data_IF_062155177270
#
_entry.id   IF_062155177270
#
_cell.length_a   1.000
_cell.length_b   1.000
_cell.length_c   1.000
_cell.angle_alpha   90.00
_cell.angle_beta   90.00
_cell.angle_gamma   90.00
#
_symmetry.space_group_name_H-M   'P 1'
#
loop_
_entity.id
_entity.type
_entity.pdbx_description
1 polymer ?
#
# COMPACT_ATOMS: atom_id res chain seq x y z
N UNK A 1 61.08 38.18 -3.36
CA UNK A 1 61.32 37.56 -4.87
C UNK A 1 60.51 36.38 -4.61
N UNK A 2 61.25 35.71 -3.44
CA UNK A 2 60.64 34.36 -3.44
C UNK A 2 58.67 34.31 -2.92
N UNK A 3 58.16 35.18 -2.31
CA UNK A 3 56.50 34.98 -2.48
C UNK A 3 55.75 34.96 -3.75
N UNK A 4 56.61 35.69 -4.63
CA UNK A 4 55.45 35.79 -5.90
C UNK A 4 55.72 34.50 -6.64
N UNK A 5 56.89 33.91 -6.40
CA UNK A 5 57.02 32.21 -7.17
C UNK A 5 56.21 31.61 -6.88
N UNK A 6 55.86 31.33 -5.13
CA UNK A 6 54.84 30.37 -4.60
C UNK A 6 53.47 30.34 -4.70
N UNK A 7 53.28 32.13 -4.91
CA UNK A 7 51.60 31.94 -4.93
C UNK A 7 51.33 31.58 -6.78
N UNK A 8 51.93 31.68 -7.42
CA UNK A 8 51.69 31.37 -8.47
C UNK A 8 52.24 30.07 -9.25
N UNK A 9 52.76 29.21 -7.86
CA UNK A 9 52.61 27.86 -8.23
C UNK A 9 51.50 27.27 -7.34
N UNK A 10 51.10 27.89 -6.31
CA UNK A 10 50.09 27.10 -5.90
C UNK A 10 48.61 27.17 -6.72
N UNK A 11 48.67 28.75 -7.90
CA UNK A 11 47.53 28.95 -8.46
C UNK A 11 47.82 27.96 -9.77
N UNK A 12 48.95 27.54 -10.33
CA UNK A 12 48.89 26.57 -11.21
C UNK A 12 48.31 25.20 -10.97
N UNK A 13 48.44 24.29 -9.58
CA UNK A 13 48.27 23.16 -9.20
C UNK A 13 46.37 23.48 -8.79
N UNK A 14 46.03 24.46 -8.77
CA UNK A 14 44.57 24.80 -8.06
C UNK A 14 43.68 24.77 -9.44
N UNK A 15 44.62 25.46 -10.91
CA UNK A 15 43.86 25.39 -12.20
C UNK A 15 43.72 24.21 -12.56
N UNK A 16 45.24 23.10 -12.46
CA UNK A 16 44.69 21.55 -13.06
C UNK A 16 43.72 20.49 -12.25
N UNK A 17 43.77 20.70 -10.83
CA UNK A 17 42.67 20.04 -10.59
C UNK A 17 41.40 20.27 -10.28
N UNK A 18 40.95 21.77 -10.72
CA UNK A 18 39.61 21.80 -11.03
C UNK A 18 39.21 21.64 -12.79
N UNK A 19 40.45 21.42 -13.54
CA UNK A 19 39.77 20.88 -15.01
C UNK A 19 39.82 19.51 -15.14
N UNK A 20 40.46 18.86 -14.21
CA UNK A 20 40.46 17.13 -14.10
C UNK A 20 39.53 16.53 -13.84
N UNK A 21 38.85 17.54 -12.19
CA UNK A 21 37.25 17.29 -11.88
C UNK A 21 36.46 17.81 -13.14
N UNK A 22 36.50 18.90 -13.63
CA UNK A 22 35.64 18.82 -14.72
C UNK A 22 35.26 17.73 -15.80
N UNK A 23 36.75 17.54 -16.25
CA UNK A 23 36.93 16.11 -17.22
C UNK A 23 36.04 15.26 -16.98
N UNK A 24 36.58 14.44 -15.47
CA UNK A 24 35.92 13.40 -15.13
C UNK A 24 34.15 13.61 -14.52
N UNK A 25 33.65 14.32 -14.65
CA UNK A 25 32.28 14.63 -14.25
C UNK A 25 31.68 15.03 -15.59
N UNK A 26 32.28 15.29 -16.74
CA UNK A 26 31.87 14.88 -18.24
C UNK A 26 31.83 13.44 -18.48
N UNK A 27 32.70 12.86 -18.12
CA UNK A 27 32.84 11.40 -18.31
C UNK A 27 31.93 10.68 -17.88
N UNK A 28 31.56 10.80 -16.48
CA UNK A 28 30.52 9.91 -15.59
C UNK A 28 28.80 9.90 -16.38
N UNK A 29 28.92 10.92 -16.63
CA UNK A 29 27.46 11.80 -16.93
C UNK A 29 26.67 11.03 -18.06
N UNK A 30 27.74 10.31 -18.98
CA UNK A 30 27.34 9.39 -20.57
C UNK A 30 27.20 7.91 -19.67
N UNK A 31 27.65 7.42 -18.79
CA UNK A 31 27.05 6.32 -18.51
C UNK A 31 26.23 5.66 -17.32
N UNK A 32 25.23 7.07 -16.96
CA UNK A 32 23.75 7.00 -16.13
C UNK A 32 22.79 6.70 -16.77
N UNK A 33 23.21 6.50 -18.20
CA UNK A 33 21.83 6.83 -18.60
C UNK A 33 21.04 5.34 -19.60
N UNK A 34 21.20 4.06 -19.08
CA UNK A 34 20.86 2.70 -19.11
C UNK A 34 20.68 1.93 -17.87
N UNK A 35 20.29 2.19 -16.69
CA UNK A 35 19.82 1.50 -15.57
C UNK A 35 18.21 2.00 -15.69
N UNK A 36 17.22 1.53 -16.65
CA UNK A 36 15.89 1.66 -16.53
C UNK A 36 15.44 0.62 -15.51
N UNK A 37 16.00 0.92 -14.47
CA UNK A 37 15.05 -0.49 -13.14
C UNK A 37 13.75 -0.36 -13.71
N UNK A 38 13.29 -1.07 -14.23
CA UNK A 38 11.92 -1.30 -14.42
C UNK A 38 11.60 -1.78 -12.63
N UNK A 39 11.08 -0.89 -12.47
CA UNK A 39 10.25 -0.99 -11.24
C UNK A 39 9.07 -2.05 -11.12
N UNK A 40 8.85 -3.05 -11.20
CA UNK A 40 7.98 -3.97 -11.05
C UNK A 40 7.12 -3.79 -10.39
N UNK A 41 5.96 -2.94 -10.58
CA UNK A 41 4.82 -2.32 -9.74
C UNK A 41 4.79 -3.11 -8.72
N UNK A 42 4.64 -3.07 -7.83
CA UNK A 42 3.55 -4.68 -7.06
C UNK A 42 2.09 -4.69 -7.71
N UNK A 43 2.21 -6.22 -7.53
CA UNK A 43 0.75 -6.86 -8.29
C UNK A 43 0.27 -6.43 -7.22
N UNK A 44 -0.32 -4.91 -7.66
CA UNK A 44 -1.85 -4.63 -6.51
C UNK A 44 -2.90 -5.78 -6.65
N UNK A 45 -3.10 -6.72 -6.12
CA UNK A 45 -4.87 -7.73 -6.03
C UNK A 45 -5.38 -6.71 -6.49
N UNK A 46 -5.79 -7.19 -7.61
CA UNK A 46 -6.78 -5.95 -8.00
C UNK A 46 -8.13 -6.32 -7.49
N UNK A 47 -8.20 -5.54 -7.02
CA UNK A 47 -9.83 -5.13 -6.18
C UNK A 47 -10.73 -4.52 -7.36
N UNK A 48 -11.67 -5.70 -7.41
CA UNK A 48 -12.14 -5.51 -7.84
C UNK A 48 -13.94 -5.27 -7.35
N UNK A 49 -14.52 -4.44 -8.52
CA UNK A 49 -16.36 -4.31 -7.41
C UNK A 49 -17.01 -5.28 -6.96
N UNK A 50 -17.82 -5.20 -5.55
CA UNK A 50 -17.86 -6.42 -5.40
C UNK A 50 -19.69 -5.87 -4.76
N UNK A 51 -20.80 -7.02 -4.63
CA UNK A 51 -21.94 -7.32 -4.62
C UNK A 51 -22.31 -7.71 -2.96
N UNK A 52 -22.30 -7.12 -2.08
CA UNK A 52 -23.19 -7.76 -0.64
C UNK A 52 -24.68 -7.54 -0.52
N UNK A 53 -25.02 -8.60 -0.87
CA UNK A 53 -26.84 -8.72 -1.18
C UNK A 53 -27.33 -8.16 -2.09
N UNK A 54 -27.89 -6.63 -1.72
CA UNK A 54 -28.37 -5.94 -3.07
C UNK A 54 -27.44 -4.76 -3.17
N UNK A 55 -26.47 -4.41 -1.90
CA UNK A 55 -25.44 -3.27 -1.77
C UNK A 55 -24.46 -3.13 -2.62
N UNK A 56 -24.13 -2.68 -3.48
CA UNK A 56 -22.74 -2.64 -5.02
C UNK A 56 -21.36 -1.81 -4.48
N UNK A 57 -20.80 -2.37 -4.06
CA UNK A 57 -19.59 -1.30 -3.93
C UNK A 57 -18.37 -1.63 -5.49
N UNK A 58 -17.95 0.06 -5.82
CA UNK A 58 -16.90 -0.23 -6.75
C UNK A 58 -15.71 -0.28 -5.80
N UNK A 59 -14.77 -0.60 -7.15
CA UNK A 59 -13.33 -0.85 -6.58
C UNK A 59 -12.62 -0.09 -5.71
N UNK A 60 -12.99 1.49 -6.27
CA UNK A 60 -12.55 2.67 -5.89
C UNK A 60 -13.04 2.19 -3.84
N UNK A 61 -14.41 2.01 -3.49
CA UNK A 61 -14.61 2.04 -2.54
C UNK A 61 -13.95 0.86 -1.81
N UNK A 62 -14.02 -0.60 -2.53
CA UNK A 62 -13.19 -1.67 -2.03
C UNK A 62 -11.80 -1.71 -1.76
N UNK A 63 -11.09 -0.53 -2.74
CA UNK A 63 -9.57 -0.28 -1.86
C UNK A 63 -9.35 0.92 -0.99
N UNK A 64 -10.65 1.66 -0.85
CA UNK A 64 -10.26 2.91 0.25
C UNK A 64 -10.51 1.95 1.62
N UNK A 65 -11.70 1.30 1.57
CA UNK A 65 -11.65 0.36 2.59
C UNK A 65 -10.23 -0.65 2.99
N UNK A 66 -9.92 -1.28 2.25
CA UNK A 66 -8.69 -2.13 2.81
C UNK A 66 -7.18 -1.32 2.79
N UNK A 67 -7.38 -0.41 1.86
CA UNK A 67 -6.14 0.50 2.24
C UNK A 67 -6.34 1.03 4.06
N UNK A 68 -7.60 1.45 4.69
CA UNK A 68 -7.67 1.83 5.98
C UNK A 68 -7.87 0.43 6.82
N UNK A 69 -8.14 -0.54 6.44
CA UNK A 69 -8.09 -1.67 7.21
C UNK A 69 -6.34 -1.69 7.91
N UNK A 70 -5.72 -2.11 6.36
CA UNK A 70 -4.53 -2.42 6.66
C UNK A 70 -3.81 -1.35 7.47
N UNK A 71 -4.18 0.14 7.54
CA UNK A 71 -3.76 1.41 8.00
C UNK A 71 -3.20 1.37 9.69
N UNK A 72 -5.15 1.16 9.87
CA UNK A 72 -5.23 0.56 11.44
C UNK A 72 -4.73 -0.75 11.96
N UNK A 73 -4.83 -1.66 11.29
CA UNK A 73 -3.99 -3.00 11.81
C UNK A 73 -2.46 -2.57 11.79
N UNK A 74 -1.63 -2.17 10.53
CA UNK A 74 -0.68 -1.83 10.98
C UNK A 74 0.16 -0.83 12.13
N UNK A 75 -0.62 0.47 12.40
CA UNK A 75 -0.73 1.20 13.94
C UNK A 75 -0.98 0.87 14.81
N UNK A 76 -1.55 -0.78 15.11
CA UNK A 76 -2.38 -0.85 16.48
C UNK A 76 -3.28 -0.44 16.53
N UNK A 77 -4.42 -0.09 15.75
CA UNK A 77 -5.09 1.25 16.41
C UNK A 77 -6.51 0.86 15.14
N UNK A 78 -7.82 1.28 16.00
CA UNK A 78 -9.10 1.35 15.71
C UNK A 78 -9.56 2.52 15.09
N UNK A 79 -10.94 2.13 14.38
CA UNK A 79 -11.37 3.14 13.31
C UNK A 79 -12.43 3.73 14.56
N UNK A 80 -11.90 5.21 15.30
CA UNK A 80 -12.72 5.20 15.84
C UNK A 80 -12.90 5.08 17.63
N UNK A 81 -14.05 4.41 18.17
CA UNK A 81 -14.53 4.02 19.25
C UNK A 81 -14.80 2.46 18.54
N UNK A 82 -14.29 2.13 17.72
CA UNK A 82 -14.95 0.58 16.95
C UNK A 82 -13.43 -0.10 17.37
N UNK A 83 -13.97 -1.33 17.46
CA UNK A 83 -12.95 -2.70 17.70
C UNK A 83 -12.29 -3.10 15.75
N UNK A 84 -12.88 -2.25 15.14
CA UNK A 84 -12.01 -2.73 13.57
C UNK A 84 -10.62 -1.83 12.96
N UNK A 85 -10.37 -2.42 12.78
CA UNK A 85 -9.87 -3.69 12.13
C UNK A 85 -9.89 -4.73 13.41
N UNK A 86 -10.76 -6.13 13.12
CA UNK A 86 -10.42 -7.10 13.85
C UNK A 86 -9.93 -8.89 13.61
N UNK A 87 -9.61 -9.36 14.15
CA UNK A 87 -9.11 -10.99 13.54
C UNK A 87 -10.75 -11.48 12.99
N UNK A 88 -10.44 -12.15 11.73
CA UNK A 88 -11.63 -13.08 11.30
C UNK A 88 -10.88 -14.02 11.48
N UNK A 89 -11.77 -15.28 11.69
CA UNK A 89 -10.85 -16.71 12.06
C UNK A 89 -11.64 -17.65 10.60
N UNK A 90 -12.47 -17.08 9.61
CA UNK A 90 -13.05 -17.53 8.90
C UNK A 90 -13.17 -19.47 8.47
N UNK A 91 -14.32 -18.91 9.68
CA UNK A 91 -15.01 -20.30 10.38
C UNK A 91 -16.56 -20.66 8.99
N UNK A 92 -16.84 -20.00 8.48
CA UNK A 92 -17.39 -20.18 7.31
C UNK A 92 -16.61 -21.06 5.84
N UNK A 93 -15.12 -20.82 6.12
CA UNK A 93 -14.60 -21.56 5.03
C UNK A 93 -14.46 -21.09 3.80
N UNK A 94 -14.40 -19.62 3.55
CA UNK A 94 -14.49 -18.98 2.12
C UNK A 94 -12.62 -19.31 2.11
N UNK A 95 -12.89 -19.49 0.48
CA UNK A 95 -12.24 -19.71 -0.40
C UNK A 95 -11.65 -18.40 -0.69
N UNK A 96 -10.64 -17.86 0.16
CA UNK A 96 -10.34 -16.75 0.31
C UNK A 96 -9.25 -16.62 -1.21
N UNK A 97 -8.69 -15.16 -1.60
CA UNK A 97 -7.68 -14.91 -3.13
C UNK A 97 -6.23 -15.03 -2.27
N UNK A 98 -6.13 -14.80 -1.04
CA UNK A 98 -4.67 -14.84 -0.30
C UNK A 98 -4.64 -16.18 1.07
N UNK A 99 -3.52 -16.43 1.46
CA UNK A 99 -4.01 -17.29 2.65
C UNK A 99 -4.02 -16.13 4.28
N UNK A 100 -4.57 -16.49 4.96
CA UNK A 100 -4.88 -15.59 6.54
C UNK A 100 -3.15 -15.86 7.32
N UNK A 101 -3.59 -15.18 8.25
CA UNK A 101 -4.05 -14.86 8.87
C UNK A 101 -4.97 -13.91 8.72
N UNK A 102 -6.14 -13.08 9.07
CA UNK A 102 -7.55 -12.32 8.32
C UNK A 102 -7.88 -11.63 9.40
N UNK A 103 -8.06 -10.28 8.68
CA UNK A 103 -8.68 -8.96 9.29
C UNK A 103 -9.90 -8.86 8.78
N UNK A 104 -11.22 -8.15 9.25
CA UNK A 104 -11.85 -7.80 8.86
C UNK A 104 -12.05 -6.18 9.05
N UNK A 105 -12.81 -5.26 8.15
CA UNK A 105 -13.23 -4.12 8.29
C UNK A 105 -14.48 -4.10 7.97
N UNK A 106 -15.30 -2.74 8.69
CA UNK A 106 -16.62 -2.46 7.31
C UNK A 106 -16.12 -1.87 6.43
N UNK A 107 -17.16 -1.93 5.03
CA UNK A 107 -16.93 -1.54 4.15
C UNK A 107 -18.74 -0.59 3.83
N UNK A 108 -18.47 0.84 3.46
CA UNK A 108 -19.74 1.50 3.45
C UNK A 108 -19.61 1.99 2.08
N UNK A 109 -20.73 2.82 1.52
CA UNK A 109 -21.18 3.16 0.34
C UNK A 109 -20.76 5.44 0.60
N UNK A 110 -21.11 4.96 1.99
CA UNK A 110 -20.85 6.99 2.15
C UNK A 110 -19.33 6.73 2.02
N UNK A 111 -18.33 6.35 2.47
CA UNK A 111 -17.11 6.47 2.26
C UNK A 111 -15.87 5.76 3.05
N UNK A 112 -14.68 6.31 3.62
CA UNK A 112 -14.37 5.03 4.62
C UNK A 112 -14.74 5.34 5.98
N UNK A 113 -15.25 3.75 6.84
CA UNK A 113 -15.76 3.48 7.94
C UNK A 113 -14.22 4.08 9.03
N UNK A 114 -15.20 5.18 10.21
CA UNK A 114 -14.40 5.85 10.79
C UNK A 114 -14.92 5.91 12.43
N UNK A 115 -15.64 4.34 12.86
CA UNK A 115 -16.47 4.16 13.77
C UNK A 115 -17.95 3.95 13.68
N UNK A 116 -18.90 3.93 14.49
CA UNK A 116 -20.06 4.07 14.73
C UNK A 116 -20.81 3.20 14.15
N UNK A 117 -21.93 3.25 13.72
CA UNK A 117 -22.61 1.45 13.66
C UNK A 117 -21.65 0.80 12.30
N UNK A 118 -20.79 -0.68 12.19
CA UNK A 118 -20.57 -1.16 11.12
C UNK A 118 -21.23 -1.30 9.53
N UNK A 119 -22.72 -1.59 10.04
CA UNK A 119 -23.30 -1.75 8.78
C UNK A 119 -22.98 -3.35 8.91
N UNK A 120 -23.69 -4.25 7.49
CA UNK A 120 -23.72 -5.83 7.36
C UNK A 120 -22.41 -6.15 6.81
N UNK A 121 -21.47 -5.48 6.20
CA UNK A 121 -20.51 -5.83 4.89
C UNK A 121 -19.10 -5.45 5.33
N UNK A 122 -18.54 -6.83 4.90
CA UNK A 122 -17.05 -6.46 5.00
C UNK A 122 -15.94 -6.82 4.21
N UNK A 123 -14.98 -5.67 4.29
CA UNK A 123 -13.61 -6.31 3.62
C UNK A 123 -12.95 -6.86 4.13
N UNK A 124 -12.16 -8.09 3.93
CA UNK A 124 -11.19 -9.07 4.35
C UNK A 124 -10.06 -8.86 4.02
N UNK A 125 -8.39 -8.85 4.63
CA UNK A 125 -7.40 -8.47 4.32
C UNK A 125 -6.59 -9.16 5.12
N UNK A 126 -5.42 -9.67 4.83
CA UNK A 126 -4.61 -10.72 5.73
C UNK A 126 -3.60 -9.51 6.09
N UNK A 127 -2.99 -10.45 7.21
CA UNK A 127 -1.98 -9.66 8.42
C UNK A 127 -0.67 -9.01 7.79
N UNK A 128 -0.49 -9.31 5.97
CA UNK A 128 0.22 -8.71 4.88
C UNK A 128 -0.26 -7.66 4.15
N UNK A 129 -1.28 -7.15 4.59
CA UNK A 129 -2.24 -5.88 4.08
C UNK A 129 -3.01 -6.30 2.64
N UNK A 130 -2.89 -8.05 2.23
CA UNK A 130 -3.64 -8.11 0.99
C UNK A 130 -5.09 -8.40 1.02
N UNK A 131 -5.45 -8.01 0.29
CA UNK A 131 -7.09 -8.17 -0.10
C UNK A 131 -7.11 -9.78 -0.06
N UNK A 132 -8.33 -10.02 0.70
CA UNK A 132 -8.52 -11.25 0.48
C UNK A 132 -10.12 -11.56 -0.03
N UNK A 133 -11.16 -10.59 0.55
CA UNK A 133 -12.51 -10.50 -0.36
C UNK A 133 -13.02 -10.05 0.51
N UNK A 134 -14.56 -10.23 0.10
CA UNK A 134 -15.41 -9.33 0.85
C UNK A 134 -16.36 -10.22 1.17
N UNK A 135 -17.39 -9.94 2.37
CA UNK A 135 -18.25 -10.50 3.31
C UNK A 135 -19.13 -10.11 3.90
N UNK A 136 -20.48 -10.70 4.52
CA UNK A 136 -21.30 -10.24 4.42
C UNK A 136 -22.68 -10.49 6.05
N UNK A 137 -23.14 -9.98 6.55
CA UNK A 137 -24.25 -10.75 7.15
C UNK A 137 -25.75 -10.65 6.37
N UNK A 138 -25.80 -10.21 5.46
CA UNK A 138 -27.28 -10.06 4.58
C UNK A 138 -27.27 -11.40 3.78
N UNK A 139 -28.30 -12.21 4.45
CA UNK A 139 -28.64 -13.37 3.78
C UNK A 139 -27.82 -14.74 4.75
N UNK A 140 -26.66 -14.48 5.69
CA UNK A 140 -26.45 -15.36 6.30
C UNK A 140 -27.64 -15.73 7.50
N UNK A 141 -27.43 -16.84 8.57
CA UNK A 141 -27.88 -17.06 9.97
C UNK A 141 -27.04 -16.73 11.10
N UNK A 142 -27.58 -16.24 12.19
CA UNK A 142 -26.95 -15.45 13.34
C UNK A 142 -25.91 -14.03 12.82
N UNK A 143 -24.55 -14.40 13.53
CA UNK A 143 -23.35 -13.82 13.82
C UNK A 143 -22.42 -14.45 11.98
N UNK A 144 -23.26 -15.62 11.50
CA UNK A 144 -22.12 -15.66 10.57
C UNK A 144 -22.21 -14.96 8.99
N UNK A 145 -21.29 -14.86 8.35
CA UNK A 145 -21.65 -14.37 6.81
C UNK A 145 -21.67 -15.01 5.89
N UNK A 146 -22.14 -14.62 4.56
CA UNK A 146 -21.94 -15.20 3.71
C UNK A 146 -20.63 -14.16 2.20
N UNK A 147 -20.00 -15.01 0.92
CA UNK A 147 -19.35 -14.44 0.65
C UNK A 147 -19.89 -13.12 -0.60
N UNK A 148 -19.68 -12.34 -0.68
CA UNK A 148 -19.99 -11.19 -1.20
C UNK A 148 -19.56 -11.28 -2.84
N UNK A 149 -20.01 -10.91 -3.85
CA UNK A 149 -19.37 -11.28 -5.66
C UNK A 149 -18.16 -11.36 -5.11
N UNK A 150 -17.57 -12.54 -5.77
CA UNK A 150 -15.89 -13.15 -5.93
C UNK A 150 -15.14 -13.61 -4.60
N UNK A 151 -16.22 -14.00 -3.68
CA UNK A 151 -15.75 -14.57 -2.40
C UNK A 151 -16.70 -15.63 -2.64
N UNK A 152 -16.18 -16.97 -2.30
CA UNK A 152 -17.14 -18.43 -2.57
C UNK A 152 -16.35 -19.08 -1.61
#
# INVERSE_FOLDING_TARGET
MEFVLHAALILSLVVEQSVDKMLFFKSLASLAALVSVAVASPIESRQSATKCGSTSYTAAQVRAAAAAACQYYQSDDTAGSSTYPHTYNNREGFDFAVNGPYQEFPIKTSGVYSGGSPGADRVVINTSCQYAGAITHTGASGNNFVGCSGTS
#
